data_IF_122718083960
#
_entry.id   IF_122718083960
#
_cell.length_a   1.000
_cell.length_b   1.000
_cell.length_c   1.000
_cell.angle_alpha   90.00
_cell.angle_beta   90.00
_cell.angle_gamma   90.00
#
_symmetry.space_group_name_H-M   'P 1'
#
loop_
_entity.id
_entity.type
_entity.pdbx_description
1 polymer ?
#
# COMPACT_ATOMS: atom_id res chain seq x y z
N UNK A 1 31.82 49.02 -10.01
CA UNK A 1 33.07 48.61 -10.47
C UNK A 1 32.94 46.96 -11.45
N UNK A 2 32.78 46.03 -10.84
CA UNK A 2 32.87 44.86 -11.75
C UNK A 2 31.30 44.77 -13.23
N UNK A 3 30.50 45.58 -13.05
CA UNK A 3 29.96 45.54 -14.47
C UNK A 3 30.29 46.65 -15.63
N UNK A 4 31.70 47.60 -14.97
CA UNK A 4 32.09 47.96 -16.48
C UNK A 4 33.56 47.61 -16.28
N UNK A 5 34.13 46.66 -15.35
CA UNK A 5 35.08 45.41 -16.06
C UNK A 5 35.72 44.59 -16.13
N UNK A 6 34.69 43.98 -15.77
CA UNK A 6 34.51 41.75 -16.35
C UNK A 6 33.18 41.54 -15.87
N UNK A 7 31.74 41.82 -16.86
CA UNK A 7 30.66 41.59 -17.13
C UNK A 7 30.35 40.29 -16.99
N UNK A 8 30.71 39.28 -17.53
CA UNK A 8 31.02 38.09 -17.34
C UNK A 8 30.90 37.60 -15.84
N UNK A 9 31.76 37.99 -15.02
CA UNK A 9 31.81 37.48 -13.59
C UNK A 9 30.36 38.14 -12.58
N UNK A 10 29.70 39.14 -13.21
CA UNK A 10 28.44 39.57 -12.38
C UNK A 10 27.50 38.64 -12.14
N UNK A 11 27.36 37.34 -12.73
CA UNK A 11 26.35 36.36 -12.93
C UNK A 11 27.07 35.59 -11.38
N UNK A 12 28.17 35.12 -11.49
CA UNK A 12 28.68 34.60 -10.66
C UNK A 12 28.78 35.27 -8.97
N UNK A 13 29.01 36.63 -9.28
CA UNK A 13 28.61 36.91 -7.71
C UNK A 13 27.34 37.41 -7.43
N UNK A 14 26.33 37.42 -8.36
CA UNK A 14 25.14 37.11 -7.80
C UNK A 14 24.68 35.71 -7.02
N UNK A 15 25.31 34.79 -7.82
CA UNK A 15 25.09 33.50 -7.16
C UNK A 15 25.64 33.19 -5.53
N UNK A 16 26.51 34.34 -5.68
CA UNK A 16 27.15 34.48 -3.96
C UNK A 16 26.45 34.94 -3.21
N UNK A 17 26.37 34.95 -1.87
CA UNK A 17 25.64 35.98 -0.42
C UNK A 17 26.93 37.07 -0.73
N UNK A 18 26.55 38.45 -0.66
CA UNK A 18 27.26 39.58 -0.84
C UNK A 18 26.61 40.57 -0.09
N UNK A 19 26.89 41.31 0.06
CA UNK A 19 26.53 42.99 0.67
C UNK A 19 26.39 44.01 -0.24
N UNK A 20 26.06 43.69 -1.95
CA UNK A 20 25.49 44.53 -2.45
C UNK A 20 24.01 45.51 -2.19
N UNK A 21 24.25 46.90 -2.52
CA UNK A 21 22.82 47.12 -2.12
C UNK A 21 22.08 46.97 -3.51
N UNK A 22 20.76 46.07 -2.87
CA UNK A 22 19.77 45.56 -3.67
C UNK A 22 19.09 46.81 -4.74
N UNK A 23 18.78 47.97 -4.09
CA UNK A 23 18.07 48.96 -5.00
C UNK A 23 19.16 49.77 -6.01
N UNK A 24 20.77 49.57 -6.21
CA UNK A 24 21.10 50.12 -6.94
C UNK A 24 22.23 48.74 -8.26
N UNK A 25 22.08 47.83 -7.13
CA UNK A 25 21.92 46.41 -8.42
C UNK A 25 21.38 45.86 -8.98
N UNK A 26 20.05 46.16 -8.90
CA UNK A 26 18.67 45.69 -9.88
C UNK A 26 18.66 46.89 -11.14
N UNK A 27 18.43 47.97 -10.63
CA UNK A 27 18.51 49.47 -11.65
C UNK A 27 19.67 49.15 -12.39
N UNK A 28 20.40 48.94 -11.91
CA UNK A 28 21.77 48.36 -12.99
C UNK A 28 21.72 47.18 -13.40
N UNK A 29 21.26 46.69 -13.49
CA UNK A 29 21.15 44.39 -13.70
C UNK A 29 20.08 45.08 -15.08
N UNK A 30 18.76 45.45 -14.66
CA UNK A 30 17.35 45.71 -15.48
C UNK A 30 17.92 46.71 -16.63
N UNK A 31 18.68 47.94 -16.76
CA UNK A 31 19.51 48.67 -17.40
C UNK A 31 20.05 47.87 -18.34
N UNK A 32 20.43 46.54 -17.97
CA UNK A 32 21.46 45.59 -19.06
C UNK A 32 20.79 44.35 -19.59
N UNK A 33 19.69 44.24 -19.08
CA UNK A 33 18.56 43.54 -19.46
C UNK A 33 19.67 41.96 -19.19
N UNK A 34 20.21 41.83 -17.88
CA UNK A 34 20.76 40.60 -17.59
C UNK A 34 19.69 39.63 -16.16
N UNK A 35 18.59 39.79 -17.03
CA UNK A 35 17.62 38.92 -16.08
C UNK A 35 18.24 37.92 -15.41
N UNK A 36 19.01 37.08 -15.74
CA UNK A 36 19.61 35.81 -14.96
C UNK A 36 20.09 36.29 -14.00
N UNK A 37 21.10 37.13 -14.16
CA UNK A 37 21.74 37.95 -12.68
C UNK A 37 21.14 38.34 -11.33
N UNK A 38 19.95 39.25 -12.05
CA UNK A 38 18.70 39.47 -11.13
C UNK A 38 18.35 38.47 -10.50
N UNK A 39 17.94 37.03 -11.13
CA UNK A 39 17.18 36.28 -10.81
C UNK A 39 17.93 35.95 -9.53
N UNK A 40 19.30 35.36 -10.09
CA UNK A 40 20.37 34.74 -9.13
C UNK A 40 20.81 35.77 -8.24
N UNK A 41 20.49 36.83 -7.80
CA UNK A 41 20.55 38.15 -6.72
C UNK A 41 19.18 37.95 -6.03
N UNK A 42 18.25 37.93 -6.34
CA UNK A 42 17.14 37.80 -5.35
C UNK A 42 16.64 36.19 -5.27
N UNK A 43 17.36 35.00 -5.71
CA UNK A 43 17.48 33.63 -4.99
C UNK A 43 18.24 33.76 -3.73
N UNK A 44 19.42 34.38 -4.03
CA UNK A 44 20.86 34.24 -2.84
C UNK A 44 19.82 35.25 -1.70
N UNK A 45 19.25 36.33 -2.12
CA UNK A 45 17.83 37.11 -1.05
C UNK A 45 17.49 36.57 -0.13
N UNK A 46 16.75 35.38 -0.79
CA UNK A 46 15.39 35.11 -0.46
C UNK A 46 14.12 35.33 -1.31
N UNK A 47 14.18 36.45 -1.95
CA UNK A 47 13.00 36.87 -2.60
C UNK A 47 12.72 36.17 -3.85
N UNK A 48 11.67 35.33 -3.48
CA UNK A 48 12.05 34.30 -4.61
C UNK A 48 10.52 34.89 -5.33
N UNK A 49 9.44 35.34 -4.95
CA UNK A 49 8.66 36.18 -5.93
C UNK A 49 8.73 37.42 -6.56
N UNK A 50 10.09 37.82 -6.45
CA UNK A 50 10.65 39.02 -7.19
C UNK A 50 11.39 37.77 -8.48
N UNK A 51 12.57 36.96 -8.19
CA UNK A 51 12.71 36.46 -8.87
C UNK A 51 12.06 35.35 -9.82
N UNK A 52 10.61 35.07 -9.49
CA UNK A 52 9.77 34.01 -10.23
C UNK A 52 8.98 35.22 -11.46
N UNK A 53 9.15 36.45 -10.83
CA UNK A 53 8.43 37.87 -11.75
C UNK A 53 9.25 37.93 -12.88
N UNK A 54 11.17 37.84 -13.04
CA UNK A 54 11.87 37.94 -13.60
C UNK A 54 11.51 36.78 -14.75
N UNK A 55 11.03 35.59 -14.79
CA UNK A 55 10.68 34.32 -15.04
C UNK A 55 9.79 34.02 -16.11
N UNK A 56 9.82 34.97 -17.22
CA UNK A 56 8.52 34.72 -18.29
C UNK A 56 8.15 33.47 -18.66
N UNK A 57 9.58 32.44 -19.10
CA UNK A 57 9.44 31.06 -19.74
C UNK A 57 9.08 29.73 -18.65
N UNK A 58 8.34 29.00 -19.25
CA UNK A 58 7.24 28.15 -18.48
C UNK A 58 8.74 27.14 -17.68
N UNK A 59 9.55 26.84 -18.70
CA UNK A 59 10.55 25.77 -18.47
C UNK A 59 11.92 26.68 -17.57
N UNK A 60 12.13 27.65 -17.44
CA UNK A 60 13.00 28.42 -16.20
C UNK A 60 12.49 28.83 -15.25
N UNK A 61 10.90 28.77 -15.30
CA UNK A 61 9.96 29.09 -14.26
C UNK A 61 10.03 27.89 -13.52
N UNK A 62 9.73 26.62 -13.91
CA UNK A 62 9.65 25.42 -13.68
C UNK A 62 10.82 24.89 -13.07
N UNK A 63 11.89 24.59 -13.56
CA UNK A 63 13.48 24.88 -13.43
C UNK A 63 13.83 25.60 -12.07
N UNK A 64 13.59 26.64 -11.72
CA UNK A 64 13.02 27.69 -10.57
C UNK A 64 12.42 27.05 -9.70
N UNK A 65 11.41 26.61 -9.59
CA UNK A 65 10.47 26.52 -9.00
C UNK A 65 10.75 24.63 -8.08
N UNK A 66 11.63 23.67 -8.99
CA UNK A 66 11.95 22.68 -8.80
C UNK A 66 13.10 22.69 -7.45
N UNK A 67 13.79 23.72 -7.78
CA UNK A 67 14.78 24.44 -6.04
C UNK A 67 14.73 24.90 -4.83
N UNK A 68 13.29 24.80 -5.06
CA UNK A 68 12.36 25.29 -3.90
C UNK A 68 12.38 24.14 -2.56
N UNK A 69 11.96 24.50 -1.65
CA UNK A 69 11.98 23.64 -0.50
C UNK A 69 10.42 23.59 -0.28
N UNK A 70 10.42 22.95 0.68
CA UNK A 70 8.59 22.40 1.33
C UNK A 70 8.33 23.50 2.34
N UNK A 71 9.06 24.42 2.82
CA UNK A 71 8.76 26.01 3.06
C UNK A 71 8.11 27.08 2.38
N UNK A 72 8.30 27.07 1.29
CA UNK A 72 7.91 27.67 0.16
C UNK A 72 6.66 26.66 -1.02
N UNK A 73 6.15 26.18 -0.27
CA UNK A 73 5.13 24.94 -0.39
C UNK A 73 4.16 26.38 -1.39
N UNK A 74 3.56 27.04 -0.71
CA UNK A 74 2.56 28.22 -1.40
C UNK A 74 2.39 28.33 -2.30
N UNK A 75 3.89 29.26 -2.76
CA UNK A 75 4.37 29.94 -4.02
C UNK A 75 4.73 28.92 -4.67
N UNK A 76 4.89 27.91 -4.65
CA UNK A 76 5.07 25.87 -6.19
C UNK A 76 3.82 26.35 -6.20
N UNK A 77 2.94 26.39 -5.48
CA UNK A 77 1.36 26.03 -6.14
C UNK A 77 0.98 27.17 -7.01
N UNK A 78 1.51 28.61 -6.51
CA UNK A 78 0.77 29.48 -6.74
C UNK A 78 1.35 29.98 -8.30
N UNK A 79 2.15 29.72 -8.15
CA UNK A 79 3.22 29.66 -9.37
C UNK A 79 3.57 28.41 -10.72
N UNK A 80 3.41 27.27 -10.12
CA UNK A 80 3.03 25.93 -10.80
C UNK A 80 1.65 26.06 -11.57
N UNK A 81 0.84 26.13 -11.28
CA UNK A 81 -0.81 26.83 -11.40
C UNK A 81 -0.41 27.54 -13.11
N UNK A 82 0.34 28.62 -12.82
CA UNK A 82 0.68 29.27 -14.59
C UNK A 82 1.62 28.49 -15.20
N UNK A 83 2.34 27.80 -14.64
CA UNK A 83 3.14 26.52 -15.99
C UNK A 83 1.94 25.30 -16.31
N UNK A 84 1.03 24.92 -15.23
CA UNK A 84 0.26 23.74 -15.60
C UNK A 84 -0.84 24.60 -17.00
N UNK A 85 -1.14 25.88 -16.69
CA UNK A 85 -2.08 26.32 -17.96
C UNK A 85 -1.32 26.62 -18.93
N UNK A 86 0.02 26.72 -19.04
CA UNK A 86 0.73 26.56 -20.52
C UNK A 86 0.88 25.48 -20.89
N UNK A 87 1.74 24.53 -20.00
CA UNK A 87 1.96 23.35 -20.35
C UNK A 87 2.40 22.03 -18.82
N UNK A 88 0.73 21.64 -19.10
CA UNK A 88 0.06 20.61 -18.50
C UNK A 88 1.74 19.15 -17.97
N UNK A 89 2.13 18.88 -18.75
CA UNK A 89 3.49 18.07 -18.49
C UNK A 89 4.84 18.71 -18.00
N UNK A 90 5.00 19.87 -18.08
CA UNK A 90 6.32 20.61 -17.33
C UNK A 90 5.11 20.80 -16.37
N UNK A 91 4.47 21.68 -15.67
CA UNK A 91 3.66 21.54 -14.38
C UNK A 91 3.58 20.51 -14.13
N UNK A 92 3.11 19.44 -14.32
CA UNK A 92 3.36 18.02 -13.84
C UNK A 92 4.68 17.22 -12.87
N UNK A 93 5.73 17.80 -13.75
CA UNK A 93 7.44 17.47 -13.51
C UNK A 93 7.95 18.12 -12.87
N UNK A 94 7.18 19.67 -12.19
CA UNK A 94 7.49 20.47 -10.77
C UNK A 94 7.02 19.36 -9.69
N UNK A 95 6.20 18.79 -9.81
CA UNK A 95 5.38 18.02 -8.68
C UNK A 95 5.96 16.45 -8.54
N UNK A 96 6.47 15.99 -9.39
CA UNK A 96 6.65 14.95 -9.55
C UNK A 96 8.57 14.39 -9.64
N UNK A 97 9.32 15.61 -9.26
CA UNK A 97 10.57 15.45 -9.06
C UNK A 97 10.84 14.84 -7.64
N UNK A 98 11.84 14.09 -7.24
CA UNK A 98 12.68 13.25 -6.55
C UNK A 98 12.97 14.30 -5.41
N UNK A 99 12.94 15.37 -5.42
CA UNK A 99 13.03 16.44 -4.35
C UNK A 99 11.39 16.72 -3.88
N UNK A 100 10.53 17.08 -4.56
CA UNK A 100 9.44 17.16 -4.22
C UNK A 100 8.61 16.05 -4.23
N UNK A 101 8.52 15.25 -4.28
CA UNK A 101 8.00 13.58 -3.88
C UNK A 101 8.51 12.98 -2.39
N UNK A 102 9.44 13.39 -2.02
CA UNK A 102 10.32 13.22 -0.69
C UNK A 102 9.48 14.42 0.15
N UNK A 103 9.31 15.83 0.17
CA UNK A 103 9.74 17.40 0.50
C UNK A 103 8.21 17.50 0.65
N UNK A 104 7.72 17.70 -0.23
CA UNK A 104 6.39 18.65 -0.39
C UNK A 104 5.45 17.69 0.12
N UNK A 105 4.28 18.45 1.16
CA UNK A 105 3.28 17.63 1.94
C UNK A 105 2.38 17.27 1.00
N UNK A 106 1.57 15.83 0.41
CA UNK A 106 0.46 15.94 -0.30
C UNK A 106 -0.39 16.55 0.12
N UNK A 107 -0.97 16.78 1.68
CA UNK A 107 -2.05 17.37 2.24
C UNK A 107 -2.37 18.14 1.85
N UNK A 108 -1.40 19.38 1.22
CA UNK A 108 -1.70 20.43 1.22
C UNK A 108 -1.70 20.64 -0.57
N UNK A 109 -0.51 19.76 -1.44
CA UNK A 109 -0.75 20.09 -2.55
C UNK A 109 -2.23 19.14 -3.47
N UNK A 110 -2.59 18.27 -2.93
CA UNK A 110 -3.71 17.65 -3.31
C UNK A 110 -4.29 17.70 -3.69
N UNK A 111 -5.04 18.41 -2.26
CA UNK A 111 -6.31 19.67 -2.54
C UNK A 111 -6.48 20.73 -2.80
N UNK A 112 -4.99 21.35 -3.92
CA UNK A 112 -5.03 22.56 -4.29
C UNK A 112 -5.25 21.99 -5.61
N UNK A 113 -4.52 21.22 -6.17
CA UNK A 113 -4.89 20.42 -7.58
C UNK A 113 -5.84 20.15 -8.09
N UNK A 114 -6.43 19.60 -6.94
CA UNK A 114 -7.62 18.63 -7.60
C UNK A 114 -8.57 19.00 -8.15
N UNK A 115 -9.47 20.55 -7.63
CA UNK A 115 -10.42 21.34 -8.17
C UNK A 115 -10.16 21.82 -9.54
N UNK A 116 -8.76 22.22 -10.26
CA UNK A 116 -8.55 22.98 -11.33
C UNK A 116 -8.07 22.01 -12.28
N UNK A 117 -7.09 20.98 -11.53
CA UNK A 117 -5.98 19.98 -12.59
C UNK A 117 -6.58 18.67 -12.16
N UNK A 118 -7.63 17.95 -12.52
CA UNK A 118 -7.95 16.61 -11.54
C UNK A 118 -6.89 15.42 -12.56
N UNK A 119 -6.26 15.71 -13.82
CA UNK A 119 -5.53 14.84 -14.13
C UNK A 119 -4.00 15.00 -13.21
N UNK A 120 -3.38 15.96 -13.60
CA UNK A 120 -2.75 16.26 -12.62
C UNK A 120 -2.41 15.66 -11.43
N UNK A 121 -3.35 16.02 -10.55
CA UNK A 121 -3.56 15.29 -9.58
C UNK A 121 -3.26 14.61 -9.45
N UNK A 122 -4.19 13.50 -10.38
CA UNK A 122 -4.35 11.76 -10.27
C UNK A 122 -3.04 11.52 -10.61
N UNK A 123 -2.19 11.92 -11.25
CA UNK A 123 -0.65 11.19 -11.99
C UNK A 123 0.22 12.12 -10.82
N UNK A 124 -0.18 13.18 -9.41
CA UNK A 124 0.62 13.36 -8.77
C UNK A 124 0.65 12.33 -7.76
N UNK A 125 -0.68 12.10 -7.05
CA UNK A 125 -0.88 11.07 -6.32
C UNK A 125 -0.57 9.87 -6.62
N UNK A 126 -0.26 9.14 -7.70
CA UNK A 126 0.34 8.46 -8.00
C UNK A 126 1.49 8.06 -7.64
N UNK A 127 2.47 9.52 -8.41
CA UNK A 127 3.44 9.10 -8.10
C UNK A 127 4.18 9.32 -6.41
N UNK A 128 3.16 9.53 -5.75
CA UNK A 128 3.47 9.66 -4.32
C UNK A 128 3.27 8.71 -3.52
N UNK A 129 2.23 7.90 -3.83
CA UNK A 129 2.01 6.56 -3.62
C UNK A 129 2.70 5.45 -3.29
N UNK A 130 3.74 5.75 -4.82
CA UNK A 130 4.64 4.79 -4.77
C UNK A 130 6.02 4.99 -4.21
N UNK A 131 6.26 6.38 -3.54
CA UNK A 131 7.53 6.54 -2.78
C UNK A 131 7.63 6.78 -1.39
N UNK A 132 5.87 6.88 -1.04
CA UNK A 132 5.71 7.05 0.60
C UNK A 132 4.06 6.97 0.75
N UNK A 133 4.31 6.12 1.70
CA UNK A 133 2.95 5.98 2.68
C UNK A 133 2.21 7.21 2.71
N UNK A 134 0.55 7.74 2.34
CA UNK A 134 -0.14 8.72 2.66
C UNK A 134 -1.34 8.44 3.39
N UNK A 135 -1.94 9.63 3.64
CA UNK A 135 -2.76 9.52 4.99
C UNK A 135 -4.09 8.96 3.89
N UNK A 136 -5.16 8.35 4.62
CA UNK A 136 -6.35 7.59 4.15
C UNK A 136 -6.63 8.97 3.35
N UNK A 137 -7.14 10.04 3.41
CA UNK A 137 -8.03 10.90 3.21
C UNK A 137 -7.42 10.94 1.52
N UNK A 138 -5.79 11.00 1.69
CA UNK A 138 -5.67 10.64 -0.08
C UNK A 138 -6.23 10.01 -1.11
N UNK A 139 -5.98 8.41 -0.44
CA UNK A 139 -6.74 7.32 -1.05
C UNK A 139 -7.98 7.84 -1.58
N UNK A 140 -8.84 8.39 -0.53
CA UNK A 140 -10.16 8.71 -1.27
C UNK A 140 -10.27 9.93 -2.23
N UNK A 141 -9.26 10.84 -2.03
CA UNK A 141 -9.31 11.52 -2.73
C UNK A 141 -9.28 11.19 -3.94
N UNK A 142 -7.91 10.37 -4.16
CA UNK A 142 -7.68 9.60 -5.60
C UNK A 142 -8.89 8.51 -6.52
N UNK A 143 -9.74 7.71 -5.33
CA UNK A 143 -10.61 7.06 -5.57
C UNK A 143 -11.98 8.09 -6.27
N UNK A 144 -12.21 9.36 -5.74
CA UNK A 144 -12.85 10.27 -6.36
C UNK A 144 -12.22 10.24 -7.63
N UNK A 145 -11.28 11.10 -7.54
CA UNK A 145 -10.47 11.88 -9.28
C UNK A 145 -10.54 10.81 -10.35
N UNK A 146 -10.30 9.02 -10.15
CA UNK A 146 -11.13 8.45 -11.08
C UNK A 146 -12.50 8.16 -10.96
N UNK A 147 -12.89 8.25 -10.04
CA UNK A 147 -14.36 8.11 -10.23
C UNK A 147 -15.07 9.38 -11.26
N UNK A 148 -14.60 10.64 -11.33
CA UNK A 148 -14.65 12.05 -12.04
C UNK A 148 -13.98 11.50 -13.39
N UNK A 149 -13.01 11.39 -13.60
CA UNK A 149 -12.07 10.67 -14.69
C UNK A 149 -12.94 9.86 -15.08
N UNK A 150 -14.02 8.60 -14.90
CA UNK A 150 -14.51 7.76 -15.50
C UNK A 150 -16.41 8.28 -15.75
N UNK A 151 -16.79 8.95 -14.80
CA UNK A 151 -17.56 9.87 -15.80
C UNK A 151 -17.34 10.96 -16.83
N UNK A 152 -16.22 11.14 -17.26
CA UNK A 152 -16.15 11.99 -18.25
C UNK A 152 -15.10 10.93 -19.11
N UNK A 153 -15.44 9.36 -19.36
CA UNK A 153 -15.00 8.46 -20.42
C UNK A 153 -13.68 7.83 -20.41
N UNK A 154 -12.94 8.15 -18.96
CA UNK A 154 -11.69 7.33 -18.92
C UNK A 154 -12.18 6.11 -18.65
N UNK A 155 -11.07 5.29 -19.35
CA UNK A 155 -11.23 3.63 -18.73
C UNK A 155 -11.28 2.95 -17.30
N UNK A 156 -12.40 2.27 -17.17
CA UNK A 156 -12.75 1.93 -15.64
C UNK A 156 -11.35 0.77 -14.69
N UNK A 157 -10.42 0.49 -16.17
CA UNK A 157 -9.56 -0.69 -15.23
C UNK A 157 -8.75 -0.23 -14.65
N UNK A 158 -8.36 1.14 -14.85
CA UNK A 158 -6.97 1.64 -14.08
C UNK A 158 -8.03 1.92 -12.66
N UNK A 159 -9.17 2.31 -12.87
CA UNK A 159 -9.71 2.69 -11.39
C UNK A 159 -10.26 1.32 -10.62
N UNK A 160 -10.58 0.24 -11.23
CA UNK A 160 -10.66 -1.22 -10.76
C UNK A 160 -9.44 -1.82 -10.38
N UNK A 161 -8.55 -1.36 -10.71
CA UNK A 161 -6.94 -1.89 -10.42
C UNK A 161 -6.61 -0.91 -8.86
N UNK A 162 -6.74 0.31 -8.82
CA UNK A 162 -6.65 1.00 -8.02
C UNK A 162 -7.14 0.71 -6.65
N UNK A 163 -8.86 0.50 -7.00
CA UNK A 163 -9.56 -0.07 -5.70
C UNK A 163 -9.16 -1.33 -5.22
N UNK A 164 -8.26 -2.26 -6.11
CA UNK A 164 -8.30 -3.43 -5.63
C UNK A 164 -7.13 -3.90 -4.78
N UNK A 165 -5.92 -2.82 -5.26
CA UNK A 165 -4.42 -2.70 -4.93
C UNK A 165 -4.32 -1.64 -3.05
N UNK A 166 -5.50 -0.80 -3.23
CA UNK A 166 -5.48 -0.24 -2.04
C UNK A 166 -6.44 -0.26 -1.15
N UNK A 167 -6.02 -0.25 0.23
CA UNK A 167 -7.15 -0.69 1.57
C UNK A 167 -7.06 0.29 1.89
N UNK A 168 -7.17 1.84 2.13
CA UNK A 168 -6.81 3.17 2.43
C UNK A 168 -7.89 3.80 2.50
N UNK A 169 -8.67 3.74 1.06
CA UNK A 169 -10.00 4.47 0.76
C UNK A 169 -11.21 4.75 1.81
N UNK A 170 -11.89 5.31 1.85
CA UNK A 170 -13.48 4.87 2.68
C UNK A 170 -13.93 4.66 1.75
N UNK A 171 -14.57 3.74 1.57
CA UNK A 171 -15.71 2.70 0.86
C UNK A 171 -17.08 3.47 1.16
N UNK A 172 -17.35 3.43 2.18
CA UNK A 172 -18.84 4.05 2.84
C UNK A 172 -18.78 5.18 1.85
N UNK A 173 -17.93 6.18 2.06
CA UNK A 173 -18.27 7.06 1.17
C UNK A 173 -18.25 7.26 -0.05
N UNK A 174 -17.22 6.25 -0.87
CA UNK A 174 -17.69 6.15 -2.14
C UNK A 174 -18.99 5.86 -2.53
N UNK A 175 -19.03 4.72 -1.63
CA UNK A 175 -20.81 4.20 -2.07
C UNK A 175 -22.07 5.17 -1.91
N UNK A 176 -21.64 6.13 -1.14
CA UNK A 176 -22.59 7.05 -1.08
C UNK A 176 -23.10 8.37 -2.77
N UNK A 177 -21.64 7.94 -3.20
CA UNK A 177 -21.88 8.69 -4.70
C UNK A 177 -22.67 7.82 -5.45
N UNK A 178 -23.04 8.94 -6.54
CA UNK A 178 -23.82 7.79 -7.86
C UNK A 178 -22.87 6.95 -9.13
N UNK A 179 -22.69 5.74 -8.36
CA UNK A 179 -21.98 4.61 -8.93
C UNK A 179 -22.65 4.00 -9.80
N UNK A 180 -22.48 4.16 -11.25
CA UNK A 180 -23.35 3.52 -12.53
C UNK A 180 -22.76 2.04 -12.97
N UNK A 181 -21.70 1.83 -12.51
CA UNK A 181 -21.07 1.09 -13.00
C UNK A 181 -21.02 -0.17 -11.79
N UNK A 182 -21.84 -1.65 -11.65
CA UNK A 182 -21.75 -2.94 -11.16
C UNK A 182 -20.34 -3.13 -10.98
N UNK A 183 -19.31 -3.74 -11.20
CA UNK A 183 -18.30 -3.65 -11.01
C UNK A 183 -17.57 -3.09 -10.06
N UNK A 184 -17.43 -1.49 -10.33
CA UNK A 184 -17.37 -0.96 -9.24
C UNK A 184 -18.04 -1.30 -7.65
N UNK A 185 -19.08 -1.10 -7.71
CA UNK A 185 -20.04 -1.18 -6.35
C UNK A 185 -19.76 -2.82 -5.92
N UNK A 186 -19.38 -3.72 -6.42
CA UNK A 186 -19.35 -5.16 -6.11
C UNK A 186 -18.32 -4.88 -5.57
N UNK A 187 -16.88 -4.18 -5.89
CA UNK A 187 -15.42 -4.26 -5.47
C UNK A 187 -15.12 -3.58 -3.92
N UNK A 188 -16.22 -2.31 -3.87
CA UNK A 188 -16.67 -1.39 -2.56
C UNK A 188 -17.19 -2.25 -1.46
N UNK A 189 -19.09 -2.81 -2.36
CA UNK A 189 -19.35 -3.99 -0.92
C UNK A 189 -18.58 -5.08 -0.75
N UNK A 190 -17.60 -5.87 -1.36
CA UNK A 190 -16.25 -6.64 -1.38
C UNK A 190 -15.80 -5.87 0.39
N UNK A 191 -15.07 -5.06 -0.14
CA UNK A 191 -14.48 -4.34 1.15
C UNK A 191 -15.31 -4.41 2.22
N UNK A 192 -15.84 -3.86 2.32
CA UNK A 192 -17.20 -3.54 3.18
C UNK A 192 -17.79 -5.02 4.03
N UNK A 193 -17.59 -6.44 3.27
CA UNK A 193 -17.61 -7.19 4.07
C UNK A 193 -19.16 -7.53 3.15
N UNK A 194 -20.00 -7.38 2.66
CA UNK A 194 -20.78 -7.47 1.84
C UNK A 194 -21.42 -8.05 0.60
N UNK A 195 -20.51 -9.42 0.68
CA UNK A 195 -19.97 -10.63 -0.10
C UNK A 195 -21.23 -10.88 -0.80
N UNK A 196 -22.84 -11.09 -0.18
CA UNK A 196 -24.04 -11.70 -0.62
C UNK A 196 -23.96 -10.80 -2.08
N UNK A 197 -24.61 -9.55 -1.49
CA UNK A 197 -24.72 -8.23 -2.24
C UNK A 197 -24.36 -7.98 -3.37
N UNK A 198 -22.09 -7.70 -3.04
CA UNK A 198 -22.08 -7.73 -4.45
C UNK A 198 -22.07 -8.71 -5.11
N UNK A 199 -22.07 -9.93 -4.69
CA UNK A 199 -22.41 -11.72 -6.00
C UNK A 199 -23.82 -11.16 -6.33
N UNK A 200 -24.97 -10.80 -6.21
CA UNK A 200 -26.16 -10.48 -6.21
C UNK A 200 -25.86 -9.69 -7.29
N UNK A 201 -25.71 -8.05 -7.06
CA UNK A 201 -24.96 -7.27 -8.07
C UNK A 201 -24.52 -7.71 -9.37
N UNK A 202 -23.60 -8.48 -9.58
CA UNK A 202 -22.73 -8.87 -10.57
C UNK A 202 -23.55 -9.91 -11.01
N UNK A 203 -24.63 -10.85 -10.39
CA UNK A 203 -24.92 -11.93 -11.17
C UNK A 203 -26.42 -11.66 -11.95
N UNK A 204 -26.98 -10.72 -11.10
CA UNK A 204 -28.74 -10.63 -11.64
C UNK A 204 -28.47 -9.01 -12.26
N UNK A 205 -28.00 -8.09 -11.90
CA UNK A 205 -27.74 -6.48 -12.21
C UNK A 205 -27.00 -6.70 -13.88
N UNK A 206 -25.60 -7.46 -13.74
CA UNK A 206 -24.56 -7.05 -14.54
C UNK A 206 -24.32 -8.22 -15.43
N UNK A 207 -25.19 -9.46 -15.28
CA UNK A 207 -24.95 -10.62 -15.32
C UNK A 207 -23.18 -11.21 -16.30
N UNK A 208 -22.63 -10.60 -15.13
CA UNK A 208 -20.89 -11.00 -14.99
C UNK A 208 -20.74 -11.83 -14.78
N UNK A 209 -21.06 -13.54 -14.82
CA UNK A 209 -20.71 -14.69 -14.51
C UNK A 209 -18.83 -15.07 -13.77
N UNK A 210 -18.30 -14.11 -14.85
CA UNK A 210 -16.63 -14.54 -14.98
C UNK A 210 -16.26 -13.71 -13.92
N UNK A 211 -16.63 -12.35 -13.49
CA UNK A 211 -15.89 -11.69 -12.54
C UNK A 211 -16.67 -11.79 -11.11
N UNK A 212 -17.89 -12.93 -10.91
CA UNK A 212 -18.32 -13.21 -10.33
C UNK A 212 -17.54 -14.41 -9.75
N UNK A 213 -17.04 -15.23 -10.60
CA UNK A 213 -15.93 -16.06 -10.06
C UNK A 213 -14.79 -15.49 -9.38
N UNK A 214 -14.17 -14.67 -10.37
CA UNK A 214 -13.08 -13.47 -9.76
C UNK A 214 -12.99 -13.42 -8.41
N UNK A 215 -14.37 -12.62 -8.35
CA UNK A 215 -14.74 -11.80 -6.62
C UNK A 215 -14.80 -13.13 -5.68
N UNK A 216 -15.51 -14.48 -5.99
CA UNK A 216 -15.10 -15.35 -4.96
C UNK A 216 -13.93 -15.62 -4.50
N UNK A 217 -12.73 -16.39 -5.87
CA UNK A 217 -11.24 -16.42 -5.28
C UNK A 217 -10.81 -15.26 -4.25
N UNK A 218 -11.00 -14.04 -5.21
CA UNK A 218 -10.74 -12.90 -4.36
C UNK A 218 -10.77 -12.55 -2.50
N UNK A 219 -12.48 -13.23 -2.71
CA UNK A 219 -12.40 -13.06 -1.38
C UNK A 219 -12.66 -14.37 -0.24
N UNK A 220 -12.98 -15.69 -0.95
CA UNK A 220 -12.21 -16.74 -0.21
C UNK A 220 -12.24 -17.04 1.00
N UNK A 221 -11.15 -16.35 1.46
CA UNK A 221 -10.10 -16.43 2.65
C UNK A 221 -11.00 -16.32 4.14
N UNK A 222 -11.61 -14.63 3.23
CA UNK A 222 -12.04 -13.34 4.26
C UNK A 222 -13.75 -13.83 4.46
N UNK A 223 -14.37 -14.13 3.53
CA UNK A 223 -16.11 -14.60 3.18
C UNK A 223 -16.65 -15.96 4.01
N UNK A 224 -15.50 -17.07 3.79
CA UNK A 224 -15.57 -18.15 4.31
C UNK A 224 -16.24 -19.41 3.06
N UNK A 225 -16.46 -20.49 3.27
CA UNK A 225 -17.09 -21.43 2.24
C UNK A 225 -18.32 -21.38 1.79
N UNK A 226 -19.46 -20.59 2.76
CA UNK A 226 -20.61 -20.20 2.21
C UNK A 226 -20.90 -19.25 1.21
N UNK A 227 -19.56 -18.66 0.60
CA UNK A 227 -19.47 -17.89 -0.60
C UNK A 227 -19.42 -18.21 -1.61
N UNK A 228 -19.15 -19.49 -1.66
CA UNK A 228 -19.08 -20.62 -2.81
C UNK A 228 -20.53 -20.70 -3.05
N UNK A 229 -21.01 -21.39 -2.20
CA UNK A 229 -22.35 -22.08 -2.11
C UNK A 229 -23.71 -20.88 -2.52
N UNK A 230 -23.44 -19.27 -2.18
CA UNK A 230 -24.08 -18.57 -2.58
C UNK A 230 -24.10 -18.24 -4.12
N UNK A 231 -22.59 -18.48 -4.98
CA UNK A 231 -22.43 -17.97 -6.18
C UNK A 231 -23.51 -19.14 -6.82
N UNK A 232 -23.01 -20.57 -6.56
CA UNK A 232 -23.64 -21.70 -7.13
C UNK A 232 -25.18 -21.67 -6.96
N UNK A 233 -25.84 -20.62 -5.92
CA UNK A 233 -27.68 -20.60 -5.87
C UNK A 233 -27.93 -19.87 -6.95
N UNK A 234 -27.00 -18.62 -6.76
CA UNK A 234 -27.44 -17.48 -7.88
C UNK A 234 -27.06 -17.77 -9.01
N UNK A 235 -26.24 -18.04 -9.84
CA UNK A 235 -25.98 -18.71 -11.24
C UNK A 235 -27.08 -19.71 -11.27
N UNK A 236 -27.36 -20.70 -10.37
CA UNK A 236 -28.68 -21.61 -10.62
C UNK A 236 -29.83 -21.04 -10.77
N UNK A 237 -30.62 -19.83 -10.44
CA UNK A 237 -31.67 -18.77 -10.27
C UNK A 237 -31.29 -18.00 -11.58
N UNK A 238 -30.70 -17.52 -11.77
CA UNK A 238 -30.33 -16.48 -12.90
C UNK A 238 -29.79 -16.63 -14.50
N UNK A 239 -28.44 -18.02 -13.99
CA UNK A 239 -27.63 -18.24 -15.59
C UNK A 239 -27.42 -19.76 -15.29
N UNK A 240 -28.80 -20.25 -15.49
CA UNK A 240 -28.22 -21.92 -15.64
C UNK A 240 -27.60 -22.35 -16.11
N UNK A 241 -27.46 -21.58 -17.74
CA UNK A 241 -26.63 -22.12 -18.93
C UNK A 241 -24.82 -22.11 -18.40
N UNK A 242 -24.91 -21.42 -17.62
CA UNK A 242 -23.24 -21.37 -16.97
C UNK A 242 -23.11 -22.27 -15.77
N UNK A 243 -24.07 -23.12 -15.32
CA UNK A 243 -24.30 -23.24 -13.75
C UNK A 243 -23.18 -24.92 -13.82
N UNK A 244 -23.00 -25.65 -14.68
CA UNK A 244 -21.91 -26.57 -15.04
C UNK A 244 -20.55 -25.76 -14.81
N UNK A 245 -20.06 -25.02 -16.32
CA UNK A 245 -18.86 -24.74 -15.99
C UNK A 245 -18.31 -24.16 -14.75
N UNK A 246 -19.09 -23.55 -14.10
CA UNK A 246 -19.03 -22.44 -12.54
C UNK A 246 -19.01 -23.22 -11.89
N UNK A 247 -19.78 -24.74 -11.49
CA UNK A 247 -18.86 -25.71 -10.42
C UNK A 247 -17.95 -26.67 -10.83
N UNK A 248 -17.43 -26.71 -11.97
CA UNK A 248 -16.11 -27.03 -12.48
C UNK A 248 -15.13 -26.63 -12.08
N UNK A 249 -15.49 -25.27 -12.38
CA UNK A 249 -14.24 -24.21 -11.81
C UNK A 249 -14.17 -24.54 -10.52
N UNK A 250 -15.40 -24.35 -9.73
CA UNK A 250 -15.08 -24.19 -8.07
C UNK A 250 -14.80 -25.88 -7.40
N UNK A 251 -15.27 -26.50 -7.94
CA UNK A 251 -15.23 -28.11 -7.50
C UNK A 251 -13.37 -28.23 -7.79
N UNK A 252 -13.16 -27.82 -8.97
CA UNK A 252 -11.30 -28.21 -9.57
C UNK A 252 -10.52 -27.27 -8.34
N UNK A 253 -10.77 -25.86 -8.44
CA UNK A 253 -9.90 -25.29 -7.41
C UNK A 253 -10.55 -25.58 -5.75
N UNK A 254 -11.32 -25.23 -5.43
CA UNK A 254 -11.89 -25.03 -4.15
C UNK A 254 -12.63 -25.89 -3.41
N UNK A 255 -12.41 -27.59 -4.01
CA UNK A 255 -13.18 -28.58 -3.85
C UNK A 255 -13.25 -28.55 -1.97
N UNK A 256 -12.55 -27.95 -1.45
CA UNK A 256 -12.12 -28.10 0.30
C UNK A 256 -13.30 -27.55 1.22
N UNK A 257 -13.69 -25.98 -0.01
CA UNK A 257 -14.63 -25.42 0.86
C UNK A 257 -15.73 -25.27 0.52
N UNK A 258 -16.31 -26.15 -0.60
CA UNK A 258 -17.43 -26.24 -0.31
C UNK A 258 -18.11 -27.82 0.02
N UNK A 259 -19.15 -28.17 0.96
CA UNK A 259 -19.45 -29.64 1.72
C UNK A 259 -20.05 -30.32 0.52
N UNK A 260 -19.83 -31.26 0.61
CA UNK A 260 -20.34 -32.11 -0.66
C UNK A 260 -22.29 -32.40 -0.61
N UNK A 261 -22.53 -32.34 0.67
CA UNK A 261 -23.98 -32.27 0.22
C UNK A 261 -24.73 -30.77 0.01
N UNK A 262 -23.86 -29.70 0.29
CA UNK A 262 -24.46 -28.72 -0.15
C UNK A 262 -24.36 -28.53 -2.27
N UNK A 263 -23.27 -29.07 -2.51
CA UNK A 263 -23.05 -29.19 -4.47
C UNK A 263 -24.02 -30.13 -4.29
N UNK A 264 -24.43 -31.03 -3.70
CA UNK A 264 -25.76 -32.29 -4.19
C UNK A 264 -26.91 -31.21 -4.15
N UNK A 265 -27.29 -30.39 -3.30
CA UNK A 265 -28.55 -29.68 -3.00
C UNK A 265 -28.79 -29.11 -4.07
N UNK A 266 -27.70 -28.02 -4.77
CA UNK A 266 -27.77 -27.26 -5.61
C UNK A 266 -27.37 -27.38 -6.87
N UNK A 267 -27.13 -28.97 -7.28
CA UNK A 267 -27.23 -29.61 -8.66
C UNK A 267 -28.71 -30.03 -9.26
N UNK A 268 -28.98 -29.51 -10.55
CA UNK A 268 -30.25 -30.14 -11.14
C UNK A 268 -30.63 -32.09 -10.99
N UNK A 269 -31.54 -31.99 -10.19
CA UNK A 269 -32.08 -33.68 -10.32
C UNK A 269 -31.98 -34.59 -11.63
N UNK A 270 -32.20 -33.31 -12.49
CA UNK A 270 -32.27 -33.67 -13.83
C UNK A 270 -30.90 -34.37 -14.43
N UNK A 271 -29.90 -34.20 -13.99
CA UNK A 271 -28.42 -34.24 -14.38
C UNK A 271 -28.34 -35.23 -14.42
N UNK A 272 -27.62 -36.16 -15.97
CA UNK A 272 -27.23 -37.74 -15.37
C UNK A 272 -25.76 -37.84 -14.80
N UNK A 273 -26.24 -38.58 -13.81
CA UNK A 273 -25.05 -39.18 -12.50
C UNK A 273 -23.59 -38.75 -13.57
N UNK A 274 -23.39 -39.51 -14.82
CA UNK A 274 -22.38 -39.63 -15.49
C UNK A 274 -21.39 -37.91 -15.54
N UNK A 275 -22.60 -37.00 -15.79
CA UNK A 275 -21.67 -35.49 -16.25
C UNK A 275 -21.32 -35.13 -14.76
N UNK A 276 -21.75 -35.62 -13.52
CA UNK A 276 -21.59 -35.27 -12.10
C UNK A 276 -20.53 -36.19 -11.36
N UNK A 277 -20.27 -37.49 -11.76
CA UNK A 277 -19.28 -38.39 -11.60
C UNK A 277 -17.99 -37.90 -11.32
N UNK A 278 -17.22 -37.28 -11.99
CA UNK A 278 -15.52 -36.79 -12.11
C UNK A 278 -15.61 -35.57 -11.11
N UNK A 279 -16.68 -34.64 -10.86
CA UNK A 279 -16.55 -33.73 -10.31
C UNK A 279 -16.96 -34.05 -8.45
N UNK A 280 -17.96 -35.24 -8.31
CA UNK A 280 -18.31 -35.38 -7.22
C UNK A 280 -17.03 -36.13 -6.94
N UNK A 281 -16.77 -37.26 -6.96
CA UNK A 281 -15.01 -37.92 -7.27
C UNK A 281 -13.64 -36.90 -6.79
N UNK A 282 -13.92 -36.03 -7.62
CA UNK A 282 -12.24 -35.19 -7.37
C UNK A 282 -12.91 -34.44 -5.51
N UNK A 283 -14.22 -33.94 -5.56
CA UNK A 283 -14.41 -33.55 -4.02
C UNK A 283 -13.86 -34.19 -2.86
N UNK A 284 -14.79 -35.50 -2.99
CA UNK A 284 -14.40 -36.51 -2.44
C UNK A 284 -13.21 -37.02 -1.82
N UNK A 285 -12.42 -37.34 -3.11
CA UNK A 285 -10.82 -37.11 -2.98
C UNK A 285 -10.17 -36.11 -2.16
N UNK A 286 -10.93 -34.88 -2.29
CA UNK A 286 -9.97 -34.03 -2.08
C UNK A 286 -10.61 -33.86 -0.33
N UNK A 287 -11.64 -33.67 -0.61
CA UNK A 287 -11.69 -33.67 1.30
C UNK A 287 -11.60 -35.34 1.89
N UNK A 288 -11.38 -35.81 1.45
CA UNK A 288 -10.32 -37.75 2.33
C UNK A 288 -8.76 -37.07 2.56
N UNK A 289 -8.63 -36.24 1.32
CA UNK A 289 -6.92 -36.11 1.42
C UNK A 289 -6.44 -35.05 2.75
N UNK A 290 -7.28 -33.40 2.50
CA UNK A 290 -7.63 -32.96 3.43
C UNK A 290 -7.57 -33.58 5.24
N UNK A 291 -8.73 -34.32 5.05
CA UNK A 291 -8.80 -35.31 6.41
C UNK A 291 -8.12 -35.69 7.32
N UNK A 292 -6.73 -36.74 5.94
CA UNK A 292 -5.57 -37.36 6.64
C UNK A 292 -4.23 -36.05 7.00
N UNK A 293 -4.18 -35.15 5.81
CA UNK A 293 -3.28 -33.99 6.14
C UNK A 293 -3.82 -33.04 7.74
N UNK A 294 -4.92 -33.26 8.12
CA UNK A 294 -5.22 -32.57 8.72
C UNK A 294 -5.41 -33.48 10.50
N UNK A 295 -5.30 -34.76 10.42
CA UNK A 295 -4.58 -36.09 11.03
C UNK A 295 -3.55 -35.80 11.56
N UNK A 296 -2.96 -36.08 10.03
CA UNK A 296 -1.01 -36.00 10.53
C UNK A 296 -1.00 -34.64 11.12
N UNK A 297 -1.11 -33.35 10.50
CA UNK A 297 -1.09 -32.02 11.52
C UNK A 297 -1.06 -32.06 13.39
N UNK A 298 -2.56 -33.02 13.55
CA UNK A 298 -3.04 -32.96 14.63
C UNK A 298 -1.73 -34.07 15.60
N UNK A 299 -1.74 -35.11 14.91
CA UNK A 299 -0.96 -36.15 15.48
C UNK A 299 0.63 -35.38 15.82
N UNK A 300 1.20 -34.74 14.61
CA UNK A 300 2.55 -33.99 15.11
C UNK A 300 2.98 -32.84 16.14
N UNK A 301 1.80 -32.26 16.37
CA UNK A 301 1.40 -31.12 16.75
C UNK A 301 1.21 -31.54 18.39
N UNK A 302 0.72 -33.01 18.65
CA UNK A 302 0.44 -33.23 19.93
C UNK A 302 2.06 -34.26 20.32
N UNK A 303 2.79 -35.03 19.22
CA UNK A 303 4.01 -35.41 19.44
C UNK A 303 4.59 -34.14 19.94
N UNK A 304 5.12 -33.10 19.21
CA UNK A 304 5.74 -31.87 19.53
C UNK A 304 5.31 -31.38 20.91
N UNK A 305 4.16 -31.19 21.52
CA UNK A 305 3.88 -30.70 22.45
C UNK A 305 4.51 -31.43 23.85
N UNK A 306 3.89 -32.97 23.53
CA UNK A 306 4.80 -34.36 24.33
C UNK A 306 6.09 -34.10 24.58
N UNK A 307 7.07 -33.71 23.74
CA UNK A 307 8.27 -33.98 23.75
C UNK A 307 8.35 -32.62 24.73
N UNK A 308 7.89 -31.63 23.87
CA UNK A 308 7.85 -30.38 24.64
C UNK A 308 8.02 -30.17 26.52
N UNK A 309 6.90 -30.77 26.65
CA UNK A 309 6.37 -31.18 27.80
C UNK A 309 7.41 -32.34 28.89
N UNK A 310 7.99 -33.38 28.12
CA UNK A 310 9.24 -34.13 28.58
C UNK A 310 10.09 -33.20 28.42
N UNK A 311 10.84 -32.42 27.89
CA UNK A 311 11.58 -31.90 28.18
C UNK A 311 11.62 -30.82 29.29
N UNK A 312 10.80 -29.96 29.73
CA UNK A 312 10.38 -29.38 30.92
C UNK A 312 10.52 -30.33 32.02
N UNK A 313 9.74 -31.31 32.08
CA UNK A 313 10.02 -32.44 33.26
C UNK A 313 11.35 -32.64 33.50
N UNK A 314 12.09 -32.91 32.71
CA UNK A 314 13.99 -33.42 32.70
C UNK A 314 14.36 -32.18 32.91
N UNK A 315 14.05 -31.13 32.90
CA UNK A 315 15.05 -29.51 32.96
C UNK A 315 14.38 -29.18 34.55
N UNK A 316 13.09 -29.51 34.80
CA UNK A 316 12.41 -29.39 36.01
C UNK A 316 13.14 -30.58 37.91
N UNK A 317 13.50 -31.91 36.89
CA UNK A 317 13.98 -33.07 37.90
C UNK A 317 15.76 -32.51 37.76
N UNK A 318 16.57 -31.90 36.94
CA UNK A 318 17.59 -31.68 36.98
C UNK A 318 18.05 -31.26 38.69
N UNK A 319 18.83 -31.68 39.00
CA UNK A 319 19.10 -31.42 40.41
C UNK A 319 20.84 -31.43 40.40
N UNK A 320 21.25 -29.96 40.91
CA UNK A 320 22.70 -29.49 40.58
C UNK A 320 22.84 -29.80 42.51
N UNK A 321 24.42 -30.61 42.58
CA UNK A 321 24.09 -30.63 44.32
C UNK A 321 25.47 -29.67 44.27
N UNK A 322 25.42 -28.68 45.40
CA UNK A 322 26.34 -28.02 45.60
C UNK A 322 27.01 -28.13 46.87
N UNK A 323 28.20 -28.41 47.03
CA UNK A 323 28.76 -28.69 48.38
C UNK A 323 29.35 -27.01 48.75
N UNK A 324 30.04 -27.59 50.18
CA UNK A 324 31.05 -26.41 50.81
C UNK A 324 32.50 -25.85 49.69
N UNK A 325 32.83 -27.40 48.86
CA UNK A 325 33.99 -26.65 47.25
C UNK A 325 33.60 -26.89 46.45
N UNK A 326 32.52 -26.21 45.72
CA UNK A 326 31.47 -25.99 44.81
C UNK A 326 32.08 -24.21 44.63
N UNK A 327 33.09 -23.96 43.40
CA UNK A 327 33.47 -23.27 43.06
C UNK A 327 32.33 -23.21 41.51
N UNK A 328 32.90 -21.41 41.34
CA UNK A 328 32.31 -20.84 40.36
C UNK A 328 33.13 -20.75 39.13
N UNK A 329 32.38 -21.80 38.19
CA UNK A 329 33.09 -21.68 36.79
C UNK A 329 33.54 -20.62 35.99
N UNK A 330 33.61 -19.70 36.06
CA UNK A 330 33.25 -18.38 35.58
C UNK A 330 34.33 -17.60 36.40
N UNK A 331 34.42 -17.51 37.63
CA UNK A 331 35.06 -16.79 38.44
C UNK A 331 36.08 -17.43 39.37
N UNK A 332 36.05 -18.58 39.42
CA UNK A 332 36.93 -19.46 40.54
C UNK A 332 36.63 -19.87 41.82
N UNK A 333 35.71 -18.31 42.53
CA UNK A 333 35.35 -18.59 43.69
C UNK A 333 34.21 -19.44 44.32
N UNK A 334 34.08 -19.86 45.42
CA UNK A 334 33.60 -20.50 45.91
C UNK A 334 31.88 -20.01 46.14
N UNK A 335 30.78 -20.34 45.70
CA UNK A 335 29.88 -20.62 45.31
C UNK A 335 29.09 -19.94 46.60
N UNK A 336 29.31 -20.60 47.93
CA UNK A 336 29.12 -20.38 49.13
C UNK A 336 27.16 -19.76 49.03
N UNK A 337 27.05 -19.47 50.47
CA UNK A 337 25.71 -18.70 50.30
C UNK A 337 25.05 -17.84 49.01
N UNK A 338 25.56 -17.53 47.95
CA UNK A 338 25.10 -16.68 47.19
C UNK A 338 24.01 -17.06 45.69
N UNK A 339 23.07 -16.29 45.73
CA UNK A 339 22.18 -16.95 44.72
C UNK A 339 23.02 -17.44 43.68
N UNK A 340 22.56 -18.52 42.86
CA UNK A 340 23.29 -19.97 42.04
C UNK A 340 22.45 -19.41 40.79
N UNK A 341 22.92 -19.54 39.58
CA UNK A 341 22.51 -19.72 38.11
C UNK A 341 23.48 -21.03 37.84
N UNK A 342 22.76 -21.59 37.14
CA UNK A 342 22.84 -22.91 36.57
C UNK A 342 22.56 -23.09 34.86
N UNK A 343 23.60 -23.50 34.01
CA UNK A 343 23.05 -23.31 32.89
C UNK A 343 22.65 -24.26 32.58
N UNK A 344 21.23 -24.93 31.96
CA UNK A 344 20.90 -26.22 31.62
C UNK A 344 21.07 -27.27 30.41
N UNK A 345 22.17 -26.22 29.90
CA UNK A 345 22.89 -27.24 28.49
C UNK A 345 23.84 -27.86 29.03
N UNK A 346 24.84 -27.28 29.87
CA UNK A 346 26.23 -28.08 30.26
C UNK A 346 26.23 -28.26 31.76
N UNK A 347 25.11 -28.49 32.37
CA UNK A 347 24.81 -28.29 34.22
C UNK A 347 26.07 -27.20 34.89
N UNK A 348 26.88 -26.34 34.28
CA UNK A 348 27.49 -25.93 35.14
C UNK A 348 26.90 -24.71 35.77
N UNK A 349 27.40 -24.51 36.83
CA UNK A 349 27.02 -23.60 38.10
C UNK A 349 28.06 -22.62 38.58
N UNK A 350 26.87 -21.34 38.53
CA UNK A 350 28.28 -20.33 38.77
C UNK A 350 26.80 -19.32 39.59
N UNK A 351 28.09 -18.32 39.95
CA UNK A 351 26.92 -17.17 40.92
C UNK A 351 26.10 -15.98 39.79
N UNK A 352 24.95 -15.97 40.14
CA UNK A 352 24.14 -15.09 39.60
C UNK A 352 24.84 -13.94 38.74
N UNK A 353 25.28 -13.54 39.62
CA UNK A 353 26.09 -12.01 38.70
C UNK A 353 27.10 -12.41 37.55
N UNK A 354 27.91 -13.65 37.79
CA UNK A 354 29.01 -13.70 36.77
C UNK A 354 27.56 -14.38 35.41
N UNK A 355 26.52 -15.10 35.87
CA UNK A 355 25.79 -15.69 34.56
C UNK A 355 25.59 -14.33 34.14
N UNK A 356 25.10 -13.26 34.52
CA UNK A 356 24.15 -11.85 33.56
C UNK A 356 25.46 -11.32 32.96
N UNK A 357 26.66 -11.15 33.24
CA UNK A 357 27.55 -10.73 32.46
C UNK A 357 27.90 -11.81 31.03
N UNK A 358 27.76 -12.74 30.95
CA UNK A 358 27.66 -13.29 29.53
C UNK A 358 26.52 -13.29 29.06
N UNK A 359 24.83 -12.55 29.18
CA UNK A 359 24.10 -12.92 28.35
C UNK A 359 24.47 -11.44 27.34
#
# INVERSE_FOLDING_TARGET
VFLRTKPSLVGALCRVDNWCDLAQVRTQLEARHMHQALVSLYRTRGMHTEALAQLPEPEDMAAYLDTLGPEHTNLILSHARKVLDVAPALGLSIFTSDTHLTQLPPERVAPDLAPTYPATCLAYLEAVMTVRDVAPALHTLRARLHLDACRHGAPLDAFIAFLRSSTHYDADALLLEDLPWPLVRSVLLGRLGHYVEALHLLLVEAHLVSEAEAFCVEHSTSAGPDLYATLLRLVRTHAPEHLLRVCEGVLTQHAKDVPLPDILALLPPEWPVQRVQALLLRNLHAQASDRVQQRIKSALSTAHRAALDQSVRIQRQARVLVTDHSTCEQCGRRLGESVLAVVPATGATMHYYCAMQHT
#
